data_IF_092491832360
#
_entry.id   IF_092491832360
#
_cell.length_a   1.000
_cell.length_b   1.000
_cell.length_c   1.000
_cell.angle_alpha   90.00
_cell.angle_beta   90.00
_cell.angle_gamma   90.00
#
_symmetry.space_group_name_H-M   'P 1'
#
loop_
_entity.id
_entity.type
_entity.pdbx_description
1 polymer ?
#
# COMPACT_ATOMS: atom_id res chain seq x y z
N UNK A 1 -49.32 8.29 -34.57
CA UNK A 1 -47.75 8.78 -34.30
C UNK A 1 -46.76 7.49 -35.04
N UNK A 2 -46.02 7.74 -35.88
CA UNK A 2 -45.38 6.45 -36.34
C UNK A 2 -44.08 6.53 -35.56
N UNK A 3 -44.06 5.01 -35.26
CA UNK A 3 -42.89 4.33 -33.99
C UNK A 3 -41.23 4.62 -34.58
N UNK A 4 -40.88 5.29 -36.10
CA UNK A 4 -39.67 5.61 -35.80
C UNK A 4 -39.16 6.95 -35.28
N UNK A 5 -40.24 7.87 -35.38
CA UNK A 5 -40.28 9.15 -35.26
C UNK A 5 -39.77 9.14 -33.82
N UNK A 6 -40.54 8.13 -32.83
CA UNK A 6 -40.27 8.09 -31.12
C UNK A 6 -39.01 7.45 -31.17
N UNK A 7 -38.58 6.67 -31.93
CA UNK A 7 -37.03 5.83 -31.66
C UNK A 7 -36.22 7.07 -32.10
N UNK A 8 -35.96 7.79 -33.03
CA UNK A 8 -34.98 8.94 -33.36
C UNK A 8 -34.98 9.83 -31.71
N UNK A 9 -36.31 10.31 -31.36
CA UNK A 9 -36.24 11.21 -30.82
C UNK A 9 -36.12 10.71 -28.88
N UNK A 10 -35.80 9.47 -28.85
CA UNK A 10 -35.53 8.26 -27.41
C UNK A 10 -33.92 9.01 -27.68
N UNK A 11 -33.41 8.10 -28.85
CA UNK A 11 -32.09 7.91 -28.66
C UNK A 11 -31.28 9.50 -29.22
N UNK A 12 -31.74 10.58 -29.39
CA UNK A 12 -31.10 11.84 -29.43
C UNK A 12 -31.30 12.26 -28.03
N UNK A 13 -32.37 11.87 -27.09
CA UNK A 13 -32.41 12.70 -25.88
C UNK A 13 -32.11 11.82 -25.12
N UNK A 14 -31.66 10.86 -24.96
CA UNK A 14 -30.43 9.43 -24.26
C UNK A 14 -29.19 10.10 -24.64
N UNK A 15 -28.85 10.32 -25.60
CA UNK A 15 -27.29 10.85 -26.15
C UNK A 15 -27.19 11.89 -25.27
N UNK A 16 -27.96 12.74 -25.35
CA UNK A 16 -27.37 14.16 -24.57
C UNK A 16 -27.29 14.06 -23.24
N UNK A 17 -28.19 13.49 -22.70
CA UNK A 17 -28.17 12.91 -21.24
C UNK A 17 -27.13 12.25 -20.79
N UNK A 18 -26.76 11.29 -21.27
CA UNK A 18 -25.35 10.33 -21.56
C UNK A 18 -24.64 11.48 -21.56
N UNK A 19 -24.50 12.22 -22.47
CA UNK A 19 -23.10 12.66 -22.95
C UNK A 19 -22.64 13.93 -21.56
N UNK A 20 -23.75 14.73 -20.84
CA UNK A 20 -23.73 15.79 -20.60
C UNK A 20 -23.31 14.81 -18.92
N UNK A 21 -23.31 13.87 -18.27
CA UNK A 21 -23.39 13.48 -17.34
C UNK A 21 -22.07 12.55 -17.34
N UNK A 22 -21.35 12.20 -18.35
CA UNK A 22 -20.31 11.67 -18.69
C UNK A 22 -18.94 13.24 -18.28
N UNK A 23 -19.19 14.55 -18.96
CA UNK A 23 -18.80 15.30 -18.99
C UNK A 23 -18.43 16.28 -17.90
N UNK A 24 -20.05 15.92 -16.91
CA UNK A 24 -19.69 16.67 -15.74
C UNK A 24 -19.19 15.38 -14.78
N UNK A 25 -19.06 14.25 -14.97
CA UNK A 25 -18.20 13.26 -14.13
C UNK A 25 -17.33 13.63 -14.34
N UNK A 26 -16.72 13.70 -15.58
CA UNK A 26 -15.02 14.19 -16.37
C UNK A 26 -14.85 15.32 -15.35
N UNK A 27 -15.23 16.48 -15.92
CA UNK A 27 -14.81 17.50 -15.04
C UNK A 27 -14.68 17.28 -13.23
N UNK A 28 -15.51 16.86 -12.52
CA UNK A 28 -15.55 16.54 -11.22
C UNK A 28 -14.20 15.57 -11.33
N UNK A 29 -13.95 14.47 -11.93
CA UNK A 29 -12.63 13.81 -11.97
C UNK A 29 -11.31 14.47 -11.77
N UNK A 30 -11.65 15.45 -12.92
CA UNK A 30 -10.43 16.48 -13.17
C UNK A 30 -10.64 17.46 -11.66
N UNK A 31 -11.38 17.95 -11.46
CA UNK A 31 -11.45 18.70 -10.05
C UNK A 31 -10.89 17.74 -8.76
N UNK A 32 -11.20 16.59 -8.63
CA UNK A 32 -10.62 16.14 -7.55
C UNK A 32 -9.26 15.74 -8.10
N UNK A 33 -8.91 15.20 -9.23
CA UNK A 33 -7.14 15.01 -9.59
C UNK A 33 -6.73 16.26 -9.44
N UNK A 34 -6.78 17.40 -9.75
CA UNK A 34 -6.09 18.80 -9.43
C UNK A 34 -6.43 19.47 -8.06
N UNK A 35 -7.15 18.97 -7.32
CA UNK A 35 -7.57 19.63 -5.58
C UNK A 35 -7.32 17.86 -4.55
N UNK A 36 -6.66 17.05 -5.53
CA UNK A 36 -6.01 16.24 -4.74
C UNK A 36 -5.10 16.38 -3.10
N UNK A 37 -5.72 16.94 -2.65
CA UNK A 37 -4.80 17.09 -1.15
C UNK A 37 -3.85 16.18 -1.13
N UNK A 38 -2.65 15.99 -0.76
CA UNK A 38 -1.37 15.00 -0.57
C UNK A 38 -2.28 14.11 0.66
N UNK A 39 -3.03 12.65 0.59
CA UNK A 39 -3.60 12.61 1.61
C UNK A 39 -5.12 11.88 1.33
N UNK A 40 -6.16 12.47 0.17
CA UNK A 40 -7.72 12.47 0.43
C UNK A 40 -7.78 10.68 -1.40
N UNK A 41 -7.13 9.71 -0.88
CA UNK A 41 -8.37 8.85 -1.30
C UNK A 41 -8.07 7.66 0.09
N UNK A 42 -8.75 7.16 1.02
CA UNK A 42 -8.58 6.81 2.20
C UNK A 42 -7.75 7.48 3.35
N UNK A 43 -8.44 7.94 4.34
CA UNK A 43 -8.03 8.93 5.03
C UNK A 43 -6.76 8.34 6.25
N UNK A 44 -5.66 9.09 6.81
CA UNK A 44 -4.90 9.34 7.63
C UNK A 44 -3.50 8.07 7.84
N UNK A 45 -3.39 7.62 7.10
CA UNK A 45 -2.47 6.43 7.14
C UNK A 45 -1.23 6.38 6.74
N UNK A 46 -0.50 7.37 6.34
CA UNK A 46 1.20 7.85 6.72
C UNK A 46 1.62 9.14 6.25
N UNK A 47 2.19 9.85 7.18
CA UNK A 47 3.44 11.13 6.65
C UNK A 47 4.03 10.35 6.54
N UNK A 48 3.86 11.07 5.12
CA UNK A 48 5.44 10.97 4.10
C UNK A 48 4.72 9.96 2.65
N UNK A 49 3.65 9.34 2.41
CA UNK A 49 3.08 8.78 1.61
C UNK A 49 2.94 9.39 0.15
N UNK A 50 2.05 10.87 0.76
CA UNK A 50 1.94 11.72 -0.15
C UNK A 50 3.08 12.11 -1.16
N UNK A 51 4.61 12.45 -0.40
CA UNK A 51 5.40 12.93 -0.61
C UNK A 51 6.37 11.72 -1.69
N UNK A 52 5.71 10.70 -1.85
CA UNK A 52 6.52 9.82 -2.63
C UNK A 52 6.31 9.56 -3.78
N UNK A 53 6.48 10.37 -4.59
CA UNK A 53 5.68 11.23 -6.42
C UNK A 53 7.26 10.64 -7.07
N UNK A 54 8.43 10.01 -6.56
CA UNK A 54 9.79 9.64 -7.29
C UNK A 54 9.26 8.05 -7.89
N UNK A 55 10.30 7.75 -9.01
CA UNK A 55 10.31 6.65 -9.46
C UNK A 55 11.40 5.63 -8.55
N UNK A 56 12.20 6.01 -7.51
CA UNK A 56 12.85 5.46 -6.73
C UNK A 56 11.79 4.25 -6.06
N UNK A 57 12.92 3.33 -5.62
CA UNK A 57 12.10 2.08 -5.16
C UNK A 57 11.78 2.15 -4.09
N UNK A 58 12.18 2.89 -3.03
CA UNK A 58 11.44 3.32 -1.68
C UNK A 58 10.14 4.35 -1.67
N UNK A 59 9.96 4.79 -2.44
CA UNK A 59 8.80 5.45 -2.63
C UNK A 59 7.81 4.55 -3.63
N UNK A 60 8.39 3.72 -4.43
CA UNK A 60 7.90 2.56 -5.07
C UNK A 60 6.98 2.04 -3.87
N UNK A 61 7.65 1.53 -3.20
CA UNK A 61 7.59 0.45 -1.92
C UNK A 61 6.26 1.34 -0.90
N UNK A 62 6.77 2.51 -0.42
CA UNK A 62 5.86 3.55 -0.11
C UNK A 62 3.95 3.71 -0.78
N UNK A 63 4.35 3.52 -1.80
CA UNK A 63 3.02 3.60 -3.02
C UNK A 63 2.03 2.09 -2.50
N UNK A 64 3.01 1.29 -2.53
CA UNK A 64 2.18 0.06 -2.45
C UNK A 64 1.76 -0.50 -1.08
N UNK A 65 3.13 -0.62 -0.39
CA UNK A 65 1.93 -0.57 1.30
C UNK A 65 1.38 0.51 1.85
N UNK A 66 1.71 1.26 1.33
CA UNK A 66 0.58 2.74 1.83
C UNK A 66 1.41 3.28 3.77
N UNK A 67 2.16 2.97 3.35
CA UNK A 67 3.39 3.86 4.68
C UNK A 67 4.52 3.75 4.15
N UNK A 68 5.34 4.53 4.88
CA UNK A 68 6.88 4.86 5.02
C UNK A 68 7.42 3.73 5.91
N UNK A 69 8.57 3.48 5.16
CA UNK A 69 9.87 2.51 5.95
C UNK A 69 10.33 2.93 7.44
N UNK A 70 9.87 4.58 7.97
CA UNK A 70 9.91 4.77 9.57
C UNK A 70 8.97 4.19 10.12
N UNK A 71 7.43 4.63 9.36
CA UNK A 71 6.30 3.80 9.83
C UNK A 71 6.14 2.63 10.42
N UNK A 72 6.71 1.82 9.32
CA UNK A 72 6.76 0.32 9.47
C UNK A 72 7.59 -0.29 10.62
N UNK A 73 8.83 0.98 10.85
CA UNK A 73 9.66 0.24 12.27
C UNK A 73 8.68 1.33 13.29
N UNK A 74 8.19 2.01 13.35
CA UNK A 74 7.67 2.52 14.70
C UNK A 74 6.70 1.66 15.27
N UNK A 75 5.70 1.01 13.94
CA UNK A 75 4.48 0.10 14.34
C UNK A 75 5.02 -1.23 14.68
N UNK A 76 6.03 -1.71 14.35
CA UNK A 76 6.92 -3.03 15.24
C UNK A 76 7.89 -2.46 16.14
N UNK A 77 8.21 -1.61 16.65
CA UNK A 77 8.89 -0.86 17.52
C UNK A 77 10.22 -1.56 17.30
N UNK A 78 10.83 -1.57 15.89
CA UNK A 78 12.27 -2.22 15.68
C UNK A 78 13.21 -0.84 15.68
N UNK A 79 14.54 -0.67 15.70
CA UNK A 79 15.43 0.11 15.08
C UNK A 79 15.74 -0.45 14.00
N UNK A 80 16.03 0.90 12.62
CA UNK A 80 16.46 0.97 11.79
C UNK A 80 17.57 -0.20 11.96
N UNK A 81 17.98 -1.21 10.84
CA UNK A 81 19.12 -2.19 10.81
C UNK A 81 18.89 -3.28 11.87
N UNK A 82 17.76 -3.39 12.33
CA UNK A 82 17.47 -4.43 12.41
C UNK A 82 17.15 -5.65 12.39
N UNK A 83 17.92 -7.45 12.70
CA UNK A 83 17.50 -8.09 12.10
C UNK A 83 16.26 -8.68 12.32
N UNK A 84 16.03 -9.99 10.74
CA UNK A 84 14.91 -9.78 10.14
C UNK A 84 14.10 -10.94 11.23
N UNK A 85 14.82 -11.41 12.24
CA UNK A 85 14.14 -12.06 13.36
C UNK A 85 14.07 -11.74 14.33
N UNK A 86 14.21 -10.29 14.72
CA UNK A 86 13.81 -9.48 15.56
C UNK A 86 12.87 -8.78 15.37
N UNK A 87 12.33 -8.53 14.03
CA UNK A 87 11.24 -8.15 13.04
C UNK A 87 9.92 -8.84 12.93
N UNK A 88 10.55 -10.49 13.36
CA UNK A 88 9.40 -11.05 13.14
C UNK A 88 8.86 -11.49 14.30
N UNK A 89 9.64 -11.73 15.29
CA UNK A 89 9.18 -11.43 17.33
C UNK A 89 8.21 -10.73 17.59
N UNK A 90 8.62 -9.51 17.01
CA UNK A 90 7.74 -7.97 17.37
C UNK A 90 6.41 -7.96 16.92
N UNK A 91 6.37 -8.68 15.88
CA UNK A 91 5.37 -8.90 14.47
C UNK A 91 4.40 -9.72 15.35
N UNK A 92 5.20 -11.14 15.43
CA UNK A 92 4.12 -11.96 15.88
C UNK A 92 3.58 -12.04 17.40
N UNK A 93 4.25 -10.79 18.49
CA UNK A 93 3.97 -10.28 19.76
C UNK A 93 2.55 -9.18 19.28
N UNK A 94 2.71 -8.54 18.44
CA UNK A 94 2.12 -7.28 18.19
C UNK A 94 0.49 -8.16 17.92
N UNK A 95 0.69 -8.77 16.63
CA UNK A 95 -0.44 -9.37 15.58
C UNK A 95 -0.93 -10.50 16.94
N UNK A 96 -0.45 -11.21 17.83
CA UNK A 96 -1.40 -11.55 18.61
C UNK A 96 -2.22 -10.61 19.40
N UNK A 97 -1.47 -9.80 19.96
CA UNK A 97 -1.92 -8.92 20.94
C UNK A 97 -3.52 -7.95 20.38
N UNK A 98 -3.30 -8.00 18.96
CA UNK A 98 -4.49 -7.04 18.31
C UNK A 98 -5.26 -7.94 17.67
N UNK A 99 -4.90 -9.58 18.06
CA UNK A 99 -6.20 -10.75 17.05
C UNK A 99 -7.44 -10.59 18.00
N UNK A 100 -8.20 -11.21 16.74
CA UNK A 100 -9.51 -11.27 17.68
C UNK A 100 -9.18 -12.07 18.74
N UNK A 101 -10.21 -11.93 20.38
CA UNK A 101 -10.40 -12.54 21.55
C UNK A 101 -11.08 -13.71 21.10
N UNK A 102 -11.03 -14.73 21.80
CA UNK A 102 -12.00 -15.49 21.56
C UNK A 102 -13.20 -15.67 21.89
N UNK A 103 -14.24 -16.24 21.09
CA UNK A 103 -15.44 -16.76 20.73
C UNK A 103 -16.32 -16.47 22.16
N UNK A 104 -17.34 -15.48 23.32
CA UNK A 104 -17.48 -15.96 23.85
C UNK A 104 -18.26 -17.20 24.21
N UNK A 105 -18.48 -18.51 25.32
CA UNK A 105 -18.76 -19.55 25.57
C UNK A 105 -20.36 -19.40 25.31
N UNK A 106 -20.91 -20.34 24.54
CA UNK A 106 -21.96 -20.52 24.05
C UNK A 106 -23.24 -20.22 25.43
N UNK A 107 -24.06 -19.23 24.97
CA UNK A 107 -24.92 -19.25 26.61
C UNK A 107 -26.07 -20.34 26.66
N UNK A 108 -26.15 -20.28 27.84
CA UNK A 108 -27.23 -21.38 28.17
C UNK A 108 -28.49 -20.93 27.59
N UNK A 109 -29.44 -22.22 26.92
CA UNK A 109 -30.42 -22.00 26.46
C UNK A 109 -31.21 -21.25 27.05
N UNK A 110 -31.82 -20.18 25.93
CA UNK A 110 -32.90 -19.48 26.67
C UNK A 110 -32.08 -17.65 26.45
N UNK A 111 -30.87 -18.19 26.81
CA UNK A 111 -29.84 -16.64 27.35
C UNK A 111 -29.52 -15.96 25.67
N UNK A 112 -29.41 -14.64 25.85
CA UNK A 112 -28.93 -13.34 24.90
C UNK A 112 -27.69 -13.91 24.71
N UNK A 113 -26.69 -14.36 23.84
CA UNK A 113 -25.53 -14.25 23.98
C UNK A 113 -24.59 -13.00 24.34
N UNK A 114 -23.92 -12.69 25.09
CA UNK A 114 -23.08 -11.51 25.18
C UNK A 114 -22.25 -10.88 24.16
N UNK A 115 -22.41 -9.80 23.80
CA UNK A 115 -21.62 -9.05 22.36
C UNK A 115 -19.79 -9.65 22.39
N UNK A 116 -19.62 -9.88 21.30
CA UNK A 116 -18.37 -10.55 20.97
C UNK A 116 -17.48 -9.15 21.76
N UNK A 117 -16.35 -9.51 21.98
CA UNK A 117 -15.44 -8.91 22.82
C UNK A 117 -14.54 -8.20 21.43
N UNK A 118 -14.63 -6.92 21.59
CA UNK A 118 -13.85 -5.64 20.15
C UNK A 118 -12.49 -5.46 20.05
N UNK A 119 -11.96 -5.54 18.79
CA UNK A 119 -10.76 -6.05 18.49
C UNK A 119 -11.09 -5.24 17.24
N UNK A 120 -9.76 -4.63 16.72
CA UNK A 120 -9.35 -3.60 15.35
C UNK A 120 -8.62 -3.89 14.79
N UNK A 121 -9.51 -4.43 13.29
CA UNK A 121 -8.95 -5.31 12.62
C UNK A 121 -7.96 -4.26 11.57
N UNK A 122 -8.22 -3.13 11.61
CA UNK A 122 -7.47 -1.74 11.35
C UNK A 122 -5.90 -2.09 11.69
N UNK A 123 -5.65 -2.11 12.79
CA UNK A 123 -4.44 -2.24 13.95
C UNK A 123 -3.52 -3.30 13.25
N UNK A 124 -4.21 -4.68 13.28
CA UNK A 124 -3.99 -5.93 12.82
C UNK A 124 -3.59 -5.75 11.44
N UNK A 125 -4.28 -5.38 10.72
CA UNK A 125 -3.55 -4.80 9.19
C UNK A 125 -2.56 -4.00 9.12
N UNK A 126 -2.50 -2.88 9.78
CA UNK A 126 -1.57 -2.45 9.76
C UNK A 126 -0.12 -2.75 10.41
N UNK A 127 -0.25 -4.06 11.13
CA UNK A 127 0.81 -4.39 11.88
C UNK A 127 1.62 -5.70 10.51
N UNK A 128 0.64 -6.29 10.15
CA UNK A 128 0.93 -7.07 8.74
C UNK A 128 1.37 -6.49 7.21
N UNK A 129 0.68 -5.00 7.38
CA UNK A 129 1.77 -4.07 6.21
C UNK A 129 2.77 -3.66 6.53
N UNK A 130 3.05 -3.45 7.96
CA UNK A 130 4.37 -2.99 8.83
C UNK A 130 5.36 -3.87 8.72
N UNK A 131 5.31 -5.77 8.81
CA UNK A 131 6.32 -6.53 8.15
C UNK A 131 6.38 -6.50 7.02
N UNK A 132 5.26 -6.56 5.69
CA UNK A 132 5.74 -6.68 4.53
C UNK A 132 6.35 -5.58 4.29
N UNK A 133 6.49 -3.95 4.35
CA UNK A 133 7.05 -2.99 4.21
C UNK A 133 8.66 -3.34 4.17
N UNK A 134 8.94 -3.83 5.39
CA UNK A 134 10.59 -4.13 5.86
C UNK A 134 10.76 -5.60 5.20
N UNK A 135 10.29 -6.69 5.36
CA UNK A 135 10.76 -7.79 3.92
C UNK A 135 10.86 -6.83 2.86
N UNK A 136 9.71 -6.23 1.99
CA UNK A 136 10.55 -5.45 1.03
C UNK A 136 11.30 -4.62 0.48
N UNK A 137 11.64 -3.79 1.88
CA UNK A 137 12.52 -3.20 1.69
C UNK A 137 14.09 -4.11 1.50
N UNK A 138 14.20 -4.92 2.75
CA UNK A 138 15.39 -5.79 2.56
C UNK A 138 15.73 -6.83 1.32
N UNK A 139 14.31 -7.43 0.65
CA UNK A 139 14.79 -7.92 -0.38
C UNK A 139 15.05 -7.09 -1.59
N UNK A 140 14.47 -6.09 -1.76
CA UNK A 140 15.03 -4.91 -2.55
C UNK A 140 16.69 -4.09 -2.42
N UNK A 141 17.13 -4.12 -1.17
CA UNK A 141 18.50 -4.27 -0.88
C UNK A 141 19.43 -5.18 -1.42
N UNK A 142 18.77 -6.66 -1.15
CA UNK A 142 19.54 -7.46 -1.60
C UNK A 142 19.73 -7.87 -3.57
N UNK A 143 18.66 -7.07 -3.47
CA UNK A 143 18.48 -7.44 -5.29
C UNK A 143 19.47 -6.03 -5.94
N UNK A 144 19.73 -5.00 -4.93
CA UNK A 144 20.78 -3.82 -5.50
C UNK A 144 22.01 -4.46 -4.96
N UNK A 145 22.33 -5.19 -4.40
CA UNK A 145 23.83 -5.75 -4.00
C UNK A 145 23.90 -7.14 -4.89
N UNK A 146 23.21 -7.76 -5.53
CA UNK A 146 23.43 -8.79 -6.45
C UNK A 146 23.50 -8.01 -7.84
N UNK A 147 23.08 -6.93 -8.02
CA UNK A 147 23.37 -6.31 -9.14
C UNK A 147 24.29 -5.50 -9.88
N UNK A 148 24.97 -5.70 -7.93
CA UNK A 148 26.19 -4.52 -8.15
C UNK A 148 27.46 -6.17 -8.07
N UNK A 149 26.97 -6.74 -7.46
CA UNK A 149 28.45 -7.95 -7.34
C UNK A 149 28.50 -8.50 -9.05
N UNK A 150 27.41 -8.16 -9.86
CA UNK A 150 27.35 -9.07 -11.07
C UNK A 150 27.82 -8.41 -12.01
N UNK A 151 28.55 -7.07 -11.66
CA UNK A 151 29.04 -6.05 -12.66
C UNK A 151 30.21 -5.99 -12.45
N UNK A 152 31.13 -7.01 -12.13
CA UNK A 152 32.49 -6.73 -11.75
C UNK A 152 33.15 -7.73 -12.98
N UNK A 153 33.15 -6.79 -13.88
CA UNK A 153 34.33 -7.03 -15.40
C UNK A 153 35.49 -7.11 -15.26
N UNK A 154 36.37 -7.50 -16.00
CA UNK A 154 37.38 -7.94 -15.65
C UNK A 154 38.67 -7.22 -15.79
N UNK A 155 39.84 -7.52 -14.04
CA UNK A 155 40.35 -6.54 -13.67
C UNK A 155 41.55 -6.49 -15.13
N UNK A 156 41.61 -5.67 -15.62
CA UNK A 156 42.79 -5.03 -16.82
C UNK A 156 44.04 -5.36 -16.39
N UNK A 157 45.09 -6.11 -16.70
CA UNK A 157 46.35 -6.61 -16.53
C UNK A 157 47.13 -5.09 -15.78
N UNK A 158 48.14 -5.41 -15.16
CA UNK A 158 49.26 -4.00 -14.79
C UNK A 158 50.25 -3.86 -16.18
N UNK A 159 50.42 -2.60 -16.56
CA UNK A 159 51.41 -2.87 -17.55
C UNK A 159 52.88 -3.13 -17.24
N UNK A 160 53.47 -3.81 -18.49
CA UNK A 160 54.98 -4.55 -18.33
C UNK A 160 55.99 -3.02 -17.84
N UNK A 161 56.16 -3.55 -16.77
CA UNK A 161 57.78 -2.33 -16.29
C UNK A 161 58.92 -2.29 -17.12
N UNK A 162 58.96 -1.65 -18.60
CA UNK A 162 60.27 -1.44 -18.65
C UNK A 162 61.52 -1.16 -17.95
N UNK A 163 62.58 -2.41 -17.98
CA UNK A 163 63.55 -1.80 -17.56
C UNK A 163 64.73 -1.50 -18.82
N UNK A 164 64.94 -0.41 -18.94
CA UNK A 164 66.62 0.01 -19.76
C UNK A 164 67.95 -0.81 -19.07
#
# INVERSE_FOLDING_TARGET
MSAPKILINIVLTGSRILGKAFYEAGRQAVKNAKHRPQGAIGGVDAAGVGNATSGSITDRLTRDHRMTLDEAQLILNVKRGETMEAVKSNYEHLFKANSPPPAPSPPPSGSRAPPPPAHSHYLQSKVVRALERIHAEADAAAKVDELEAGQGGPKTPPPPSGKS
#
